data_IF_302369949062
#
_entry.id   IF_302369949062
#
_cell.length_a   1.000
_cell.length_b   1.000
_cell.length_c   1.000
_cell.angle_alpha   90.00
_cell.angle_beta   90.00
_cell.angle_gamma   90.00
#
_symmetry.space_group_name_H-M   'P 1'
#
loop_
_entity.id
_entity.type
_entity.pdbx_description
1 polymer ?
#
# COMPACT_ATOMS: atom_id res chain seq x y z
N UNK A 1 -26.23 -14.40 9.44
CA UNK A 1 -24.73 -14.62 9.97
C UNK A 1 -23.81 -13.34 10.52
N UNK A 2 -23.66 -12.61 11.88
CA UNK A 2 -22.51 -11.60 11.67
C UNK A 2 -21.09 -12.65 11.61
N UNK A 3 -20.38 -12.37 10.49
CA UNK A 3 -18.80 -12.97 10.68
C UNK A 3 -18.62 -12.23 11.71
N UNK A 4 -17.35 -12.34 12.70
CA UNK A 4 -16.82 -12.00 13.70
C UNK A 4 -15.71 -11.80 13.26
N UNK A 5 -15.29 -10.69 13.71
CA UNK A 5 -14.03 -9.57 13.07
C UNK A 5 -12.48 -10.78 13.61
N UNK A 6 -12.72 -11.40 14.25
CA UNK A 6 -11.80 -12.25 14.81
C UNK A 6 -11.13 -13.32 13.96
N UNK A 7 -12.57 -13.91 12.94
CA UNK A 7 -12.49 -14.56 12.24
C UNK A 7 -12.11 -14.32 10.77
N UNK A 8 -12.03 -12.89 10.33
CA UNK A 8 -11.56 -12.52 9.04
C UNK A 8 -9.86 -12.36 9.25
N UNK A 9 -9.24 -11.90 10.55
CA UNK A 9 -8.05 -11.78 10.63
C UNK A 9 -7.39 -13.20 10.43
N UNK A 10 -7.97 -13.98 10.38
CA UNK A 10 -6.95 -15.29 10.53
C UNK A 10 -7.02 -15.63 9.26
N UNK A 11 -7.41 -15.90 8.18
CA UNK A 11 -8.20 -15.72 6.82
C UNK A 11 -6.16 -15.52 6.41
N UNK A 12 -6.24 -16.46 5.10
CA UNK A 12 -5.05 -15.94 4.78
C UNK A 12 -5.01 -14.95 3.62
N UNK A 13 -3.66 -14.38 3.37
CA UNK A 13 -3.44 -13.46 2.65
C UNK A 13 -4.04 -13.75 1.54
N UNK A 14 -4.77 -12.76 0.79
CA UNK A 14 -5.24 -12.88 -0.68
C UNK A 14 -3.98 -12.50 -1.63
N UNK A 15 -2.81 -11.48 -1.18
CA UNK A 15 -2.05 -11.30 -2.03
C UNK A 15 -0.66 -10.42 -1.60
N UNK A 16 0.23 -10.20 -1.40
CA UNK A 16 1.25 -9.24 -1.24
C UNK A 16 1.73 -8.08 -2.90
N UNK A 17 1.44 -6.99 -2.41
CA UNK A 17 1.98 -6.06 -2.69
C UNK A 17 3.32 -4.93 -2.46
N UNK A 18 4.09 -4.69 -3.39
CA UNK A 18 5.33 -3.31 -2.95
C UNK A 18 4.95 -1.97 -3.67
N UNK A 19 5.27 -1.38 -2.48
CA UNK A 19 4.84 0.18 -3.08
C UNK A 19 6.51 1.04 -3.26
N UNK A 20 7.21 0.96 -4.04
CA UNK A 20 8.77 1.59 -4.27
C UNK A 20 8.21 2.89 -4.56
N UNK A 21 9.47 3.93 -3.63
CA UNK A 21 9.16 4.88 -4.02
C UNK A 21 10.90 5.65 -5.17
N UNK A 22 10.40 5.73 -6.56
CA UNK A 22 11.25 5.62 -7.54
C UNK A 22 11.84 7.16 -7.48
N UNK A 23 11.66 8.25 -6.59
CA UNK A 23 12.48 9.74 -6.53
C UNK A 23 11.16 10.98 -7.26
N UNK A 24 11.92 11.72 -7.11
CA UNK A 24 11.44 13.37 -6.81
C UNK A 24 10.26 13.51 -8.37
N UNK A 25 10.82 12.25 -9.26
CA UNK A 25 10.67 12.59 -11.04
C UNK A 25 8.98 11.54 -10.91
N UNK A 26 7.91 12.33 -12.17
CA UNK A 26 6.85 11.13 -12.18
C UNK A 26 7.68 10.46 -13.32
N UNK A 27 7.07 9.20 -12.82
CA UNK A 27 6.33 8.44 -11.77
C UNK A 27 6.68 8.41 -10.17
N UNK A 28 6.54 8.46 -9.74
CA UNK A 28 7.18 8.91 -8.30
C UNK A 28 7.10 7.63 -7.03
N UNK A 29 6.19 6.52 -7.99
CA UNK A 29 5.62 6.07 -7.24
C UNK A 29 5.92 4.19 -8.28
N UNK A 30 6.27 3.01 -8.08
CA UNK A 30 6.26 2.11 -8.49
C UNK A 30 5.05 1.40 -7.81
N UNK A 31 4.52 0.37 -8.09
CA UNK A 31 3.33 -0.90 -7.24
C UNK A 31 3.47 -1.71 -8.23
N UNK A 32 4.13 -2.93 -7.53
CA UNK A 32 4.14 -4.45 -7.84
C UNK A 32 3.41 -5.25 -6.87
N UNK A 33 2.76 -6.27 -7.62
CA UNK A 33 2.40 -7.16 -6.98
C UNK A 33 3.12 -8.40 -6.99
N UNK A 34 3.43 -8.96 -5.79
CA UNK A 34 4.60 -10.14 -5.46
C UNK A 34 3.66 -11.44 -5.66
N UNK A 35 2.40 -11.15 -5.32
CA UNK A 35 2.02 -12.77 -5.05
C UNK A 35 0.21 -12.79 -5.23
N UNK A 36 -0.90 -13.46 -5.49
CA UNK A 36 -1.81 -13.11 -5.35
C UNK A 36 -2.95 -13.16 -6.08
N UNK A 37 -4.12 -13.11 -6.33
CA UNK A 37 -5.11 -12.91 -7.22
C UNK A 37 -4.90 -11.65 -7.94
N UNK A 38 -5.10 -11.85 -9.31
CA UNK A 38 -4.95 -10.68 -9.74
C UNK A 38 -5.70 -9.51 -10.41
N UNK A 39 -7.21 -9.82 -10.01
CA UNK A 39 -7.91 -8.74 -9.95
C UNK A 39 -8.34 -7.99 -8.58
N UNK A 40 -8.03 -8.40 -7.93
CA UNK A 40 -7.40 -7.86 -6.14
C UNK A 40 -6.52 -6.80 -6.22
N UNK A 41 -4.80 -7.36 -6.48
CA UNK A 41 -3.77 -6.40 -6.56
C UNK A 41 -4.16 -5.17 -7.96
N UNK A 42 -4.90 -5.53 -9.11
CA UNK A 42 -5.02 -4.77 -10.01
C UNK A 42 -5.73 -3.63 -9.27
N UNK A 43 -6.89 -3.75 -8.82
CA UNK A 43 -7.76 -3.07 -7.96
C UNK A 43 -7.40 -2.00 -6.98
N UNK A 44 -6.56 -2.54 -6.26
CA UNK A 44 -5.92 -1.73 -4.79
C UNK A 44 -4.70 -1.24 -5.59
N UNK A 45 -3.87 -1.55 -6.79
CA UNK A 45 -2.58 -0.72 -7.43
C UNK A 45 -3.59 0.85 -7.82
N UNK A 46 -4.82 0.48 -8.57
CA UNK A 46 -5.25 1.56 -8.66
C UNK A 46 -6.13 2.73 -7.88
N UNK A 47 -6.04 1.89 -7.13
CA UNK A 47 -6.50 3.19 -5.57
C UNK A 47 -5.19 3.33 -4.91
N UNK A 48 -4.34 2.60 -4.44
CA UNK A 48 -3.06 2.94 -4.57
C UNK A 48 -2.52 4.28 -4.73
N UNK A 49 -2.64 4.17 -6.53
CA UNK A 49 -1.97 5.47 -7.68
C UNK A 49 -2.67 6.47 -7.00
N UNK A 50 -3.99 6.49 -7.51
CA UNK A 50 -5.03 8.07 -6.91
C UNK A 50 -4.74 8.49 -5.54
N UNK A 51 -3.98 7.67 -4.68
CA UNK A 51 -4.06 8.53 -3.64
C UNK A 51 -2.66 8.68 -3.04
N UNK A 52 -1.41 8.26 -3.44
CA UNK A 52 -0.16 8.47 -3.99
C UNK A 52 -0.11 9.93 -4.83
N UNK A 53 -0.57 9.78 -5.97
CA UNK A 53 -0.35 11.00 -7.09
C UNK A 53 0.61 11.41 -7.30
N UNK A 54 1.41 12.29 -7.40
CA UNK A 54 2.81 12.87 -7.21
C UNK A 54 3.39 13.52 -5.90
N UNK A 55 2.69 12.75 -4.69
CA UNK A 55 3.11 13.31 -3.33
C UNK A 55 4.42 12.51 -3.49
N UNK A 56 5.46 13.45 -2.92
CA UNK A 56 6.89 12.69 -2.29
C UNK A 56 6.86 12.24 -1.03
N UNK A 57 7.50 11.32 -0.40
CA UNK A 57 7.54 11.02 0.96
C UNK A 57 7.45 11.94 1.94
N UNK A 58 8.57 13.14 2.06
CA UNK A 58 8.23 14.27 2.57
C UNK A 58 7.23 15.22 2.84
N UNK A 59 6.36 15.02 1.85
CA UNK A 59 5.13 15.41 1.70
C UNK A 59 4.21 15.75 2.90
N UNK A 60 3.35 16.75 3.59
CA UNK A 60 2.74 16.21 4.50
C UNK A 60 1.27 15.70 4.79
N UNK A 61 0.93 15.55 3.31
CA UNK A 61 -0.52 14.79 2.85
C UNK A 61 0.03 13.43 2.67
N UNK A 62 1.18 12.75 2.31
CA UNK A 62 2.01 11.77 2.19
C UNK A 62 1.83 10.71 3.03
N UNK A 63 1.91 11.29 4.40
CA UNK A 63 1.84 10.17 5.59
C UNK A 63 -0.26 9.74 5.94
N UNK A 64 -0.96 10.93 5.72
CA UNK A 64 -2.38 10.79 5.44
C UNK A 64 -2.95 9.28 4.58
N UNK A 65 -2.00 9.65 3.28
CA UNK A 65 -2.53 9.10 1.74
C UNK A 65 -1.98 7.63 2.27
N UNK A 66 -0.81 7.67 2.83
CA UNK A 66 0.02 6.18 3.20
C UNK A 66 -1.13 5.28 4.14
N UNK A 67 -1.37 6.01 4.91
CA UNK A 67 -2.08 5.59 6.24
C UNK A 67 -3.79 4.70 5.47
N UNK A 68 -3.91 5.45 4.55
CA UNK A 68 -5.08 5.29 3.96
C UNK A 68 -5.41 4.02 2.81
N UNK A 69 -3.77 3.88 1.84
CA UNK A 69 -3.35 2.60 1.43
C UNK A 69 -3.07 1.31 2.65
N UNK A 70 -2.62 1.72 3.44
CA UNK A 70 -2.54 0.74 4.79
C UNK A 70 -4.40 -0.27 4.67
N UNK A 71 -4.83 1.05 5.17
CA UNK A 71 -6.27 0.55 5.24
C UNK A 71 -6.86 -0.23 4.30
N UNK A 72 -6.75 0.39 3.10
CA UNK A 72 -7.02 -0.18 2.00
C UNK A 72 -6.57 -1.77 2.01
N UNK A 73 -5.04 -2.16 2.40
CA UNK A 73 -4.59 -3.19 1.96
C UNK A 73 -5.17 -4.24 2.95
N UNK A 74 -5.36 -3.66 4.26
CA UNK A 74 -6.07 -4.69 5.11
C UNK A 74 -7.03 -4.92 5.39
N UNK A 75 -8.57 -4.09 4.18
CA UNK A 75 -9.71 -4.54 3.86
C UNK A 75 -9.25 -5.66 3.22
N UNK A 76 -8.57 -5.67 2.10
CA UNK A 76 -8.42 -6.68 1.37
C UNK A 76 -7.70 -7.68 1.72
N UNK A 77 -6.92 -8.07 2.74
CA UNK A 77 -6.01 -9.07 3.20
C UNK A 77 -4.84 -8.90 2.31
N UNK A 78 -4.39 -8.38 1.89
CA UNK A 78 -3.28 -7.59 1.24
C UNK A 78 -1.71 -7.41 2.32
N UNK A 79 -0.99 -8.32 2.24
CA UNK A 79 0.58 -7.84 2.40
C UNK A 79 0.78 -6.68 1.77
N UNK A 80 1.40 -5.42 2.59
CA UNK A 80 1.69 -4.35 2.25
C UNK A 80 2.80 -3.82 2.34
N UNK A 81 4.06 -4.15 1.80
CA UNK A 81 5.49 -3.52 1.66
C UNK A 81 5.81 -2.57 1.39
N UNK A 82 6.39 -1.10 1.80
CA UNK A 82 6.59 0.05 1.66
C UNK A 82 8.72 -0.02 1.47
N UNK A 83 9.10 0.31 0.43
CA UNK A 83 10.18 0.42 0.08
C UNK A 83 10.63 2.05 -0.47
N UNK A 84 11.21 2.81 0.79
CA UNK A 84 11.26 4.17 0.32
C UNK A 84 12.70 4.47 -0.12
N UNK A 85 13.67 3.81 -0.36
CA UNK A 85 15.05 3.76 -0.50
C UNK A 85 15.54 4.45 0.84
N UNK A 86 15.13 4.36 1.74
CA UNK A 86 15.89 4.86 2.81
C UNK A 86 14.86 4.35 4.32
N UNK A 87 16.09 4.82 5.31
CA UNK A 87 15.53 3.59 6.85
C UNK A 87 14.47 5.41 7.56
N UNK A 88 13.71 4.62 7.72
CA UNK A 88 12.34 6.09 8.34
C UNK A 88 13.15 6.41 9.41
N UNK A 89 14.08 6.06 9.98
CA UNK A 89 14.71 6.43 11.33
C UNK A 89 15.98 8.28 10.74
N UNK A 90 15.94 7.92 9.68
CA UNK A 90 16.96 9.14 9.14
C UNK A 90 16.06 10.86 8.84
N UNK A 91 14.53 10.75 9.21
CA UNK A 91 13.77 11.88 9.34
C UNK A 91 12.97 12.29 10.32
N UNK A 92 14.04 12.56 11.64
CA UNK A 92 14.35 12.74 13.24
C UNK A 92 14.82 14.47 13.16
#
# INVERSE_FOLDING_TARGET
MAVNSDELQNLPPQGHVRITYLGPSAPHWEITGVIGEGRVVDQFRQRAQARLQLLPPHDPQFRRNRERVNRDAERERLVLEWDLGYTEEEEG
#
